data_IF_164474215358
#
_entry.id   IF_164474215358
#
_cell.length_a   1.000
_cell.length_b   1.000
_cell.length_c   1.000
_cell.angle_alpha   90.00
_cell.angle_beta   90.00
_cell.angle_gamma   90.00
#
_symmetry.space_group_name_H-M   'P 1'
#
loop_
_entity.id
_entity.type
_entity.pdbx_description
1 polymer ?
#
# COMPACT_ATOMS: atom_id res chain seq x y z
N UNK A 1 12.01 0.71 -16.97
CA UNK A 1 11.43 0.56 -16.29
C UNK A 1 9.96 -0.27 -16.44
N UNK A 2 9.72 -1.69 -16.02
CA UNK A 2 9.15 -2.29 -16.87
C UNK A 2 7.42 -2.05 -16.07
N UNK A 3 6.95 -1.39 -17.24
CA UNK A 3 5.25 -1.31 -16.78
C UNK A 3 4.51 -2.83 -16.75
N UNK A 4 4.42 -2.84 -15.49
CA UNK A 4 3.60 -4.01 -15.35
C UNK A 4 2.23 -3.17 -15.04
N UNK A 5 1.40 -4.54 -16.28
CA UNK A 5 0.24 -3.57 -16.45
C UNK A 5 -0.81 -4.23 -15.18
N UNK A 6 -0.51 -3.22 -14.29
CA UNK A 6 -1.46 -3.57 -13.30
C UNK A 6 -2.84 -2.91 -13.35
N UNK A 7 -3.16 -2.82 -14.47
CA UNK A 7 -4.39 -2.15 -14.66
C UNK A 7 -5.27 -3.29 -14.72
N UNK A 8 -4.99 -4.29 -15.87
CA UNK A 8 -4.89 -5.69 -15.71
C UNK A 8 -5.09 -7.00 -14.83
N UNK A 9 -4.94 -6.70 -13.61
CA UNK A 9 -4.21 -7.28 -12.67
C UNK A 9 -5.31 -7.74 -11.59
N UNK A 10 -5.52 -8.51 -10.76
CA UNK A 10 -6.93 -8.76 -10.29
C UNK A 10 -6.71 -7.87 -8.76
N UNK A 11 -7.59 -7.03 -8.34
CA UNK A 11 -7.58 -6.42 -7.14
C UNK A 11 -6.70 -7.13 -6.02
N UNK A 12 -7.20 -8.77 -5.88
CA UNK A 12 -6.39 -9.83 -4.81
C UNK A 12 -4.79 -9.57 -5.11
N UNK A 13 -4.81 -9.82 -6.52
CA UNK A 13 -2.99 -9.53 -6.69
C UNK A 13 -2.50 -8.86 -6.61
N UNK A 14 -2.92 -7.32 -6.66
CA UNK A 14 -2.63 -5.83 -6.40
C UNK A 14 -2.11 -6.16 -4.45
N UNK A 15 -3.08 -6.73 -3.96
CA UNK A 15 -3.35 -6.10 -2.71
C UNK A 15 -2.23 -7.42 -1.81
N UNK A 16 -1.52 -8.42 -2.85
CA UNK A 16 -1.08 -9.02 -2.10
C UNK A 16 0.82 -9.16 -2.08
N UNK A 17 0.78 -8.16 -3.62
CA UNK A 17 2.35 -7.75 -3.80
C UNK A 17 2.58 -6.35 -3.82
N UNK A 18 1.34 -5.59 -3.40
CA UNK A 18 1.96 -4.45 -3.60
C UNK A 18 1.64 -3.37 -1.64
N UNK A 19 2.71 -3.33 -1.06
CA UNK A 19 2.63 -2.44 0.22
C UNK A 19 1.44 -1.72 0.58
N UNK A 20 1.00 -1.85 1.83
CA UNK A 20 -0.20 -0.62 2.01
C UNK A 20 -1.62 -0.62 0.45
N UNK A 21 -1.58 -1.78 -0.09
CA UNK A 21 -2.37 -1.82 -0.64
C UNK A 21 -4.07 -2.22 -0.73
N UNK A 22 -4.25 -3.31 0.70
CA UNK A 22 -5.26 -3.43 1.56
C UNK A 22 -6.26 -2.25 2.13
N UNK A 23 -4.87 -1.19 2.60
CA UNK A 23 -5.62 0.19 3.40
C UNK A 23 -6.04 1.09 2.50
N UNK A 24 -4.66 1.26 1.04
CA UNK A 24 -5.56 2.17 0.44
C UNK A 24 -6.70 1.74 -0.12
N UNK A 25 -7.21 0.17 -1.05
CA UNK A 25 -8.37 0.07 -1.50
C UNK A 25 -9.76 0.09 -0.27
N UNK A 26 -8.96 -0.41 0.36
CA UNK A 26 -10.30 0.11 2.00
C UNK A 26 -10.70 1.49 1.91
N UNK A 27 -9.82 2.67 2.28
CA UNK A 27 -10.38 3.56 2.15
C UNK A 27 -10.98 4.50 0.75
N UNK A 28 -10.71 3.63 -0.31
CA UNK A 28 -11.57 4.01 -1.20
C UNK A 28 -13.65 3.19 -1.31
N UNK A 29 -13.69 2.73 -0.03
CA UNK A 29 -14.98 1.94 0.16
C UNK A 29 -15.00 0.32 -1.27
N UNK A 30 -13.94 0.12 -1.76
CA UNK A 30 -13.13 -1.27 -2.14
C UNK A 30 -13.07 -1.78 -1.88
N UNK A 31 -13.65 -3.47 -2.55
CA UNK A 31 -13.46 -4.96 -1.64
C UNK A 31 -12.48 -5.36 -2.35
N UNK A 32 -11.32 -5.45 -0.98
CA UNK A 32 -9.85 -6.36 -1.16
C UNK A 32 -10.15 -7.84 -1.50
N UNK A 33 -11.50 -7.92 -1.51
CA UNK A 33 -11.35 -9.57 -1.92
C UNK A 33 -12.58 -9.58 -3.81
N UNK A 34 -12.27 -8.35 -4.02
CA UNK A 34 -13.08 -8.72 -5.11
C UNK A 34 -12.29 -9.25 -6.26
N UNK A 35 -12.86 -10.01 -7.21
CA UNK A 35 -12.29 -10.20 -8.39
C UNK A 35 -12.80 -10.22 -9.55
N UNK A 36 -12.29 -8.40 -9.39
CA UNK A 36 -12.54 -7.34 -10.59
C UNK A 36 -11.11 -7.10 -10.72
N UNK A 37 -10.46 -6.75 -12.07
CA UNK A 37 -9.36 -5.98 -12.62
C UNK A 37 -9.71 -4.74 -11.88
N UNK A 38 -8.23 -4.10 -11.28
CA UNK A 38 -8.05 -2.83 -10.62
C UNK A 38 -8.48 -1.81 -11.89
N UNK A 39 -8.23 -1.41 -12.84
CA UNK A 39 -9.16 -0.71 -13.59
C UNK A 39 -10.63 -0.44 -13.64
N UNK A 40 -11.21 -1.54 -13.30
CA UNK A 40 -12.78 -1.64 -12.95
C UNK A 40 -12.92 -1.50 -11.84
N UNK A 41 -12.11 -1.61 -10.93
CA UNK A 41 -12.42 -1.37 -9.37
C UNK A 41 -12.21 0.31 -9.11
N UNK A 42 -11.35 0.83 -9.54
CA UNK A 42 -10.64 2.47 -9.63
C UNK A 42 -11.90 2.92 -10.51
N UNK A 43 -12.67 2.56 -11.47
CA UNK A 43 -13.57 3.12 -12.24
C UNK A 43 -15.02 3.25 -11.06
N UNK A 44 -15.22 1.98 -10.24
CA UNK A 44 -16.79 2.28 -9.10
C UNK A 44 -16.32 2.90 -8.02
N UNK A 45 -14.89 3.29 -7.87
CA UNK A 45 -14.69 4.71 -7.21
C UNK A 45 -14.33 5.88 -7.85
N UNK A 46 -14.81 6.00 -9.09
CA UNK A 46 -14.16 7.30 -9.82
C UNK A 46 -13.28 7.62 -9.85
N UNK A 47 -11.76 7.18 -9.75
CA UNK A 47 -10.78 7.40 -9.95
C UNK A 47 -9.76 6.44 -10.98
N UNK A 48 -8.45 6.51 -11.40
CA UNK A 48 -7.90 5.60 -12.08
C UNK A 48 -7.49 4.86 -11.40
N UNK A 49 -6.54 3.85 -12.08
CA UNK A 49 -5.69 2.39 -11.38
C UNK A 49 -4.72 3.20 -10.93
N UNK A 50 -3.92 4.56 -11.77
CA UNK A 50 -2.88 4.62 -11.34
C UNK A 50 -2.68 5.92 -10.51
N UNK A 51 -3.62 6.92 -9.74
CA UNK A 51 -3.99 7.20 -8.87
C UNK A 51 -4.24 6.25 -7.59
N UNK A 52 -4.78 5.12 -7.44
CA UNK A 52 -4.71 4.44 -6.30
C UNK A 52 -3.16 3.63 -6.27
N UNK A 53 -2.48 3.46 -7.40
CA UNK A 53 -1.46 2.81 -7.27
C UNK A 53 -0.26 4.01 -6.65
N UNK A 54 -0.42 5.23 -6.94
CA UNK A 54 0.31 6.20 -7.02
C UNK A 54 0.07 6.59 -5.26
N UNK A 55 -1.30 6.63 -4.57
CA UNK A 55 -1.78 6.74 -3.44
C UNK A 55 -1.08 6.01 -2.24
N UNK A 56 -0.76 4.27 -3.03
CA UNK A 56 -0.07 3.13 -2.50
C UNK A 56 0.94 3.05 -2.32
N UNK A 57 1.89 3.63 -3.39
CA UNK A 57 3.04 4.10 -3.00
C UNK A 57 3.75 4.58 -2.35
N UNK A 58 2.77 6.14 -2.06
CA UNK A 58 2.94 7.59 -1.58
C UNK A 58 3.06 6.68 -0.27
N UNK A 59 2.16 5.72 0.84
CA UNK A 59 1.44 5.29 1.45
C UNK A 59 3.17 4.56 1.95
N UNK A 60 3.47 3.41 1.37
CA UNK A 60 4.37 2.80 1.19
C UNK A 60 5.75 3.53 1.78
N UNK A 61 5.69 4.59 1.18
CA UNK A 61 7.42 5.37 1.19
C UNK A 61 6.89 6.21 2.99
N UNK A 62 5.80 6.45 3.06
CA UNK A 62 5.52 7.48 4.46
C UNK A 62 5.86 6.39 5.32
N UNK A 63 5.34 5.05 5.72
CA UNK A 63 5.52 4.12 6.36
C UNK A 63 6.45 3.61 6.65
N UNK A 64 7.41 3.38 5.26
CA UNK A 64 8.92 3.16 5.49
C UNK A 64 10.12 4.47 5.89
N UNK A 65 9.55 5.84 5.95
CA UNK A 65 9.72 6.95 6.76
C UNK A 65 9.92 7.18 8.08
N UNK A 66 8.61 6.30 8.87
CA UNK A 66 8.22 6.54 10.11
C UNK A 66 8.96 5.32 10.89
N UNK A 67 9.21 4.16 10.18
CA UNK A 67 9.89 2.90 10.53
C UNK A 67 11.06 3.37 11.11
N UNK A 68 12.25 3.98 10.77
CA UNK A 68 13.41 4.26 11.22
C UNK A 68 13.41 5.03 13.05
N UNK A 69 12.80 6.11 13.26
CA UNK A 69 12.45 6.44 14.21
C UNK A 69 12.29 5.87 15.66
N UNK A 70 12.15 4.01 15.83
CA UNK A 70 11.59 3.68 17.31
C UNK A 70 12.38 2.52 17.15
N UNK A 71 13.97 2.88 16.40
CA UNK A 71 15.49 1.64 16.83
C UNK A 71 16.29 2.27 17.47
N UNK A 72 16.34 3.70 17.21
CA UNK A 72 17.85 4.04 17.92
C UNK A 72 17.76 4.85 19.42
N UNK A 73 16.86 4.68 20.39
CA UNK A 73 16.29 4.75 21.54
C UNK A 73 16.17 4.12 22.73
N UNK A 74 16.15 2.62 22.57
CA UNK A 74 16.11 1.54 22.86
C UNK A 74 17.69 0.79 23.30
N UNK A 75 18.34 1.52 24.36
CA UNK A 75 19.15 1.00 25.25
C UNK A 75 20.74 2.11 25.34
N UNK A 76 20.49 2.68 26.55
CA UNK A 76 22.07 2.30 26.70
C UNK A 76 21.82 2.16 28.43
N UNK A 77 22.79 0.59 29.08
CA UNK A 77 22.92 0.70 30.41
C UNK A 77 22.30 0.55 31.54
N UNK A 78 22.35 -0.57 31.89
CA UNK A 78 23.18 -1.07 32.81
C UNK A 78 23.81 -0.21 34.04
N UNK A 79 23.35 0.81 34.78
CA UNK A 79 23.79 1.72 35.59
C UNK A 79 23.24 1.09 36.58
N UNK A 80 24.54 0.53 37.42
CA UNK A 80 24.54 0.16 39.10
C UNK A 80 24.59 -1.34 39.56
N UNK A 81 25.97 -1.53 39.59
CA UNK A 81 26.34 -2.57 40.65
C UNK A 81 26.01 -2.60 42.15
#
# INVERSE_FOLDING_TARGET
MQTRNYEEQMVTEVTERVPEARRVIRSYHLSTTNRVPLDIAAAEASVTADELLAVMEYRARLAAHQAPAVREFGHPEEIVA
#
